data_IF_600706834502
#
_entry.id   IF_600706834502
#
_cell.length_a   1.000
_cell.length_b   1.000
_cell.length_c   1.000
_cell.angle_alpha   90.00
_cell.angle_beta   90.00
_cell.angle_gamma   90.00
#
_symmetry.space_group_name_H-M   'P 1'
#
loop_
_entity.id
_entity.type
_entity.pdbx_description
1 polymer ?
#
# COMPACT_ATOMS: atom_id res chain seq x y z
N UNK A 1 -10.88 22.54 -1.98
CA UNK A 1 -10.17 21.51 -0.83
C UNK A 1 -10.07 20.18 -1.50
N UNK A 2 -8.71 19.49 -1.82
CA UNK A 2 -8.27 18.49 -2.34
C UNK A 2 -7.72 17.22 -1.17
N UNK A 3 -8.24 17.95 -0.49
CA UNK A 3 -7.56 16.87 1.07
C UNK A 3 -8.69 15.58 1.66
N UNK A 4 -9.65 15.92 0.90
CA UNK A 4 -10.73 14.96 1.17
C UNK A 4 -11.21 14.09 -0.16
N UNK A 5 -10.53 14.26 -1.35
CA UNK A 5 -10.08 13.35 -2.17
C UNK A 5 -9.52 11.89 -2.22
N UNK A 6 -10.37 11.02 -2.62
CA UNK A 6 -9.31 9.79 -2.45
C UNK A 6 -8.28 9.66 -3.73
N UNK A 7 -7.36 8.93 -3.02
CA UNK A 7 -6.16 8.80 -4.62
C UNK A 7 -5.68 7.22 -4.50
N UNK A 8 -5.27 7.23 -5.75
CA UNK A 8 -5.25 5.78 -6.24
C UNK A 8 -3.48 5.75 -6.66
N UNK A 9 -2.66 5.22 -5.87
CA UNK A 9 -1.38 5.36 -6.29
C UNK A 9 -0.87 4.06 -7.31
N UNK A 10 -0.57 4.42 -7.91
CA UNK A 10 -0.83 3.27 -9.47
C UNK A 10 1.25 2.78 -9.31
N UNK A 11 1.37 1.44 -9.35
CA UNK A 11 3.12 1.33 -9.48
C UNK A 11 2.79 -0.14 -10.24
N UNK A 12 3.45 0.11 -11.62
CA UNK A 12 3.46 -1.42 -12.61
C UNK A 12 4.89 -0.47 -12.41
N UNK A 13 6.33 -1.29 -12.63
CA UNK A 13 6.07 -2.66 -11.13
C UNK A 13 7.17 -2.19 -10.47
N UNK A 14 6.78 -2.92 -9.05
CA UNK A 14 7.91 -3.24 -8.31
C UNK A 14 8.93 -4.39 -8.64
N UNK A 15 9.98 -4.77 -9.24
CA UNK A 15 10.73 -5.57 -9.84
C UNK A 15 11.97 -5.22 -9.70
N UNK A 16 12.85 -6.53 -10.24
CA UNK A 16 14.18 -6.34 -10.54
C UNK A 16 14.80 -5.36 -11.02
N UNK A 17 14.38 -4.25 -12.05
CA UNK A 17 14.48 -3.40 -12.58
C UNK A 17 14.80 -1.95 -12.14
N UNK A 18 13.60 -1.73 -11.10
CA UNK A 18 12.91 -0.72 -10.50
C UNK A 18 13.70 -0.98 -9.36
N UNK A 19 14.55 -1.84 -8.22
CA UNK A 19 14.69 -2.05 -7.18
C UNK A 19 16.45 -1.37 -7.23
N UNK A 20 17.08 -1.20 -8.40
CA UNK A 20 18.25 -0.75 -8.81
C UNK A 20 18.31 1.43 -8.48
N UNK A 21 17.47 1.44 -8.17
CA UNK A 21 17.04 3.03 -7.64
C UNK A 21 16.75 2.99 -6.14
N UNK A 22 17.30 3.12 -5.25
CA UNK A 22 17.00 3.45 -3.83
C UNK A 22 16.11 4.15 -3.42
N UNK A 23 16.18 4.93 -4.32
CA UNK A 23 14.46 5.98 -3.94
C UNK A 23 13.38 5.84 -4.65
N UNK A 24 13.28 4.85 -5.77
CA UNK A 24 12.76 4.08 -5.39
C UNK A 24 11.46 3.52 -4.76
N UNK A 25 12.66 2.73 -4.16
CA UNK A 25 12.20 1.47 -2.93
C UNK A 25 11.85 2.26 -1.68
N UNK A 26 12.31 3.74 -1.80
CA UNK A 26 11.82 4.61 -0.33
C UNK A 26 10.77 5.07 -0.92
N UNK A 27 10.48 5.44 -1.88
CA UNK A 27 9.00 6.22 -2.14
C UNK A 27 8.06 5.20 -2.01
N UNK A 28 8.27 3.91 -2.31
CA UNK A 28 7.02 2.82 -2.43
C UNK A 28 7.05 2.58 -0.97
N UNK A 29 7.89 2.33 -0.05
CA UNK A 29 8.13 2.25 1.48
C UNK A 29 7.37 3.11 1.81
N UNK A 30 7.50 4.92 1.70
CA UNK A 30 6.61 5.79 1.89
C UNK A 30 5.41 5.83 1.73
N UNK A 31 4.69 5.13 0.53
CA UNK A 31 3.80 5.20 -0.09
C UNK A 31 2.65 4.20 0.85
N UNK A 32 3.36 3.23 0.82
CA UNK A 32 2.49 2.12 1.79
C UNK A 32 2.36 2.76 3.35
N UNK A 33 3.20 3.14 3.74
CA UNK A 33 3.94 3.51 5.15
C UNK A 33 2.68 4.88 5.48
N UNK A 34 2.28 5.84 4.60
CA UNK A 34 1.62 6.76 4.39
C UNK A 34 -0.12 6.63 5.22
N UNK A 35 -0.31 7.22 6.48
CA UNK A 35 -1.47 7.39 7.09
C UNK A 35 -1.89 8.28 7.30
N UNK A 36 -3.45 8.90 7.34
CA UNK A 36 -4.00 9.45 8.20
C UNK A 36 -4.02 11.00 7.63
N UNK A 37 -3.40 11.72 6.70
CA UNK A 37 -3.31 12.42 5.59
C UNK A 37 -4.32 13.12 4.68
N UNK A 38 -4.71 11.60 3.93
CA UNK A 38 -5.38 11.59 3.07
C UNK A 38 -5.82 10.45 2.61
N UNK A 39 -7.15 9.88 2.27
CA UNK A 39 -7.37 8.75 2.05
C UNK A 39 -6.72 8.12 0.58
N UNK A 40 -5.57 7.26 0.87
CA UNK A 40 -4.92 6.75 0.18
C UNK A 40 -4.90 4.89 -0.53
N UNK A 41 -5.15 4.93 -1.68
CA UNK A 41 -4.98 2.97 -1.89
C UNK A 41 -3.64 3.09 -2.87
N UNK A 42 -2.75 2.05 -2.44
CA UNK A 42 -1.35 1.47 -3.68
C UNK A 42 -2.01 0.42 -3.88
N UNK A 43 -1.99 0.49 -5.48
CA UNK A 43 -2.37 -0.31 -6.69
C UNK A 43 -1.18 -0.74 -7.32
N UNK A 44 -0.21 -2.14 -7.38
CA UNK A 44 0.52 -2.25 -7.91
C UNK A 44 1.03 -3.92 -8.04
N UNK A 45 2.04 -4.16 -9.27
CA UNK A 45 2.20 -5.38 -9.68
C UNK A 45 4.28 -5.93 -9.51
N UNK A 46 3.77 -6.97 -8.50
CA UNK A 46 4.96 -7.48 -8.30
C UNK A 46 5.54 -9.08 -9.22
N UNK A 47 6.73 -9.22 -9.30
CA UNK A 47 7.10 -10.21 -9.87
C UNK A 47 6.74 -11.78 -9.40
N UNK A 48 5.99 -12.28 -9.98
CA UNK A 48 6.09 -14.21 -9.51
C UNK A 48 7.66 -14.62 -9.27
N UNK A 49 7.94 -14.95 -8.15
CA UNK A 49 9.25 -15.72 -8.14
C UNK A 49 9.30 -16.28 -9.87
N UNK A 50 10.72 -16.44 -9.82
CA UNK A 50 11.23 -17.49 -10.79
C UNK A 50 11.93 -18.32 -10.45
N UNK A 51 12.13 -19.72 -10.74
CA UNK A 51 12.75 -21.08 -10.14
C UNK A 51 13.69 -20.88 -9.32
N UNK A 52 12.45 -20.40 -8.05
CA UNK A 52 13.08 -20.11 -6.56
C UNK A 52 14.10 -19.08 -6.29
N UNK A 53 14.38 -18.23 -7.24
CA UNK A 53 15.09 -16.96 -6.73
C UNK A 53 14.11 -16.15 -6.51
N UNK A 54 13.80 -15.82 -5.14
CA UNK A 54 13.24 -14.43 -5.01
C UNK A 54 14.18 -13.13 -4.68
N UNK A 55 13.49 -12.27 -4.75
CA UNK A 55 13.79 -10.97 -4.47
C UNK A 55 13.41 -10.50 -3.19
N UNK A 56 14.39 -9.90 -2.13
CA UNK A 56 14.23 -10.37 -0.64
C UNK A 56 12.98 -8.85 -0.65
N UNK A 57 13.38 -7.87 -1.35
CA UNK A 57 12.72 -6.50 -0.95
C UNK A 57 11.48 -6.42 -1.17
N UNK A 58 11.07 -7.52 -2.67
CA UNK A 58 9.46 -8.23 -3.21
C UNK A 58 8.67 -8.90 -1.84
N UNK A 59 9.51 -9.86 -1.62
CA UNK A 59 9.20 -10.41 -0.23
C UNK A 59 8.43 -10.07 0.85
N UNK A 60 9.06 -8.78 0.98
CA UNK A 60 9.34 -8.08 2.32
C UNK A 60 8.00 -7.51 1.72
N UNK A 61 7.63 -6.51 0.43
CA UNK A 61 6.25 -6.29 0.17
C UNK A 61 5.40 -7.16 0.40
N UNK A 62 5.21 -8.61 -0.08
CA UNK A 62 4.12 -9.21 -0.05
C UNK A 62 3.76 -9.79 1.01
N UNK A 63 4.93 -9.56 2.03
CA UNK A 63 4.73 -10.12 3.71
C UNK A 63 3.90 -9.36 4.65
N UNK A 64 4.27 -8.12 3.69
CA UNK A 64 3.31 -6.80 4.91
C UNK A 64 1.85 -7.29 4.83
N UNK A 65 1.50 -7.04 6.95
CA UNK A 65 -0.17 -7.16 7.23
C UNK A 65 -1.45 -6.69 5.93
N UNK A 66 -0.85 -5.00 5.93
CA UNK A 66 -1.45 -4.19 4.91
C UNK A 66 -1.33 -4.64 3.21
N UNK A 67 -0.79 -5.42 3.01
CA UNK A 67 -0.89 -5.94 1.24
C UNK A 67 -1.12 -7.20 1.09
N UNK A 68 -2.31 -6.74 0.09
CA UNK A 68 -3.33 -8.44 -0.55
C UNK A 68 -2.29 -8.15 -1.52
N UNK A 69 -1.83 -9.43 -2.01
CA UNK A 69 -1.59 -10.20 -3.01
C UNK A 69 -2.65 -10.91 -4.01
N UNK A 70 -2.78 -10.68 -5.32
CA UNK A 70 -3.34 -10.98 -5.94
C UNK A 70 -3.17 -12.30 -6.91
N UNK A 71 -3.17 -13.71 -7.13
CA UNK A 71 -2.42 -14.00 -8.01
C UNK A 71 -3.39 -14.70 -9.08
N UNK A 72 -2.73 -13.56 -9.97
CA UNK A 72 -3.40 -13.71 -11.43
C UNK A 72 -2.85 -14.49 -12.81
N UNK A 73 -3.74 -15.17 -13.26
CA UNK A 73 -3.75 -16.62 -14.06
C UNK A 73 -3.82 -16.42 -15.26
N UNK A 74 -4.39 -16.89 -16.52
CA UNK A 74 -4.81 -16.38 -17.80
C UNK A 74 -6.08 -16.58 -17.69
N UNK A 75 -6.67 -17.83 -16.86
CA UNK A 75 -8.04 -17.93 -16.52
C UNK A 75 -8.80 -16.99 -15.39
N UNK A 76 -8.09 -16.11 -14.65
CA UNK A 76 -8.83 -15.66 -14.15
C UNK A 76 -8.61 -13.99 -14.15
N UNK A 77 -7.91 -13.76 -14.86
CA UNK A 77 -7.57 -12.31 -14.90
C UNK A 77 -8.64 -11.15 -14.76
N UNK A 78 -9.75 -11.56 -15.87
CA UNK A 78 -10.85 -10.54 -16.53
C UNK A 78 -11.54 -10.72 -15.16
N UNK A 79 -12.05 -11.77 -14.35
CA UNK A 79 -12.71 -12.16 -13.26
C UNK A 79 -12.08 -11.32 -11.86
N UNK A 80 -10.66 -11.31 -11.69
CA UNK A 80 -10.29 -10.55 -10.74
C UNK A 80 -10.04 -8.98 -11.35
N UNK A 81 -9.71 -8.74 -12.31
CA UNK A 81 -10.25 -7.15 -12.98
C UNK A 81 -11.57 -6.39 -12.38
N UNK A 82 -12.99 -7.45 -12.68
CA UNK A 82 -13.84 -6.45 -12.48
C UNK A 82 -13.34 -6.73 -10.31
N UNK A 83 -13.08 -7.81 -9.90
CA UNK A 83 -13.40 -7.51 -8.20
C UNK A 83 -12.18 -6.72 -8.16
N UNK A 84 -11.06 -5.93 -8.55
CA UNK A 84 -10.58 -5.35 -8.06
C UNK A 84 -11.05 -3.96 -8.34
N UNK A 85 -11.71 -3.30 -9.73
CA UNK A 85 -12.56 -2.20 -9.74
C UNK A 85 -13.36 -2.54 -9.17
N UNK A 86 -14.00 -3.14 -8.69
CA UNK A 86 -15.49 -3.01 -7.75
C UNK A 86 -14.62 -2.84 -6.50
N UNK A 87 -13.63 -3.58 -5.45
CA UNK A 87 -13.32 -3.03 -4.49
C UNK A 87 -12.49 -1.10 -4.67
N UNK A 88 -11.75 -0.87 -6.05
CA UNK A 88 -10.98 0.40 -5.54
C UNK A 88 -12.39 1.21 -5.95
N UNK A 89 -14.17 0.91 -6.79
CA UNK A 89 -14.89 1.84 -6.98
C UNK A 89 -15.81 2.35 -4.99
N UNK A 90 -15.92 1.25 -4.57
CA UNK A 90 -16.17 0.83 -3.20
C UNK A 90 -14.93 1.77 -2.04
N UNK A 91 -14.36 1.61 -2.47
CA UNK A 91 -13.35 2.29 -1.55
C UNK A 91 -13.16 3.66 -1.98
N UNK A 92 -13.19 4.09 -2.98
CA UNK A 92 -13.34 5.52 -3.58
C UNK A 92 -15.12 6.25 -3.39
N UNK A 93 -15.58 5.59 -2.97
CA UNK A 93 -17.17 6.29 -2.80
C UNK A 93 -17.12 6.95 -1.46
N UNK A 94 -17.31 8.26 -1.29
CA UNK A 94 -17.51 9.12 0.45
C UNK A 94 -18.37 8.44 1.42
N UNK A 95 -18.86 7.25 1.31
CA UNK A 95 -19.48 6.31 2.08
C UNK A 95 -18.83 5.84 3.20
N UNK A 96 -17.66 6.25 3.99
CA UNK A 96 -17.09 6.13 4.82
C UNK A 96 -16.34 4.65 4.47
N UNK A 97 -14.97 4.37 5.92
CA UNK A 97 -14.05 3.55 5.56
C UNK A 97 -14.99 1.95 6.19
N UNK A 98 -16.34 1.73 6.72
CA UNK A 98 -16.52 0.99 7.11
C UNK A 98 -16.81 -0.06 5.92
N UNK A 99 -17.43 0.54 4.89
CA UNK A 99 -17.62 -0.24 3.66
C UNK A 99 -16.48 -0.88 2.76
N UNK A 100 -15.68 -0.57 2.86
CA UNK A 100 -14.58 -0.59 2.31
C UNK A 100 -13.84 -2.21 2.85
N UNK A 101 -14.11 -2.80 4.10
CA UNK A 101 -13.62 -4.18 4.43
C UNK A 101 -14.77 -4.73 3.42
N UNK A 102 -15.78 -4.58 3.24
CA UNK A 102 -16.73 -5.97 2.78
C UNK A 102 -16.60 -5.96 1.38
N UNK A 103 -16.17 -4.90 0.71
CA UNK A 103 -15.40 -5.08 -0.92
C UNK A 103 -14.42 -5.60 -1.00
N UNK A 104 -13.18 -5.36 -0.22
CA UNK A 104 -12.03 -6.59 0.11
C UNK A 104 -12.47 -8.08 -0.27
N UNK A 105 -13.42 -8.55 0.60
CA UNK A 105 -13.76 -9.89 0.58
C UNK A 105 -14.15 -10.30 -0.71
N UNK A 106 -14.35 -9.35 -1.53
CA UNK A 106 -14.39 -10.07 -3.34
C UNK A 106 -12.99 -10.47 -3.56
N UNK A 107 -11.64 -10.05 -3.00
CA UNK A 107 -10.66 -10.33 -3.51
C UNK A 107 -10.22 -11.56 -3.20
N UNK A 108 -11.28 -12.57 -1.94
CA UNK A 108 -10.45 -13.62 -1.25
C UNK A 108 -10.33 -14.92 -2.39
N UNK A 109 -11.50 -15.02 -4.12
CA UNK A 109 -10.97 -16.12 -4.43
C UNK A 109 -9.44 -16.18 -5.66
N UNK A 110 -9.44 -14.69 -5.19
CA UNK A 110 -8.00 -14.42 -5.86
C UNK A 110 -6.53 -14.29 -5.27
N UNK A 111 -6.62 -14.14 -3.86
CA UNK A 111 -5.40 -14.07 -2.93
C UNK A 111 -4.55 -15.17 -3.09
N UNK A 112 -3.15 -15.02 -2.97
CA UNK A 112 -2.42 -15.85 -2.94
C UNK A 112 -2.19 -16.34 -1.64
N UNK A 113 -1.51 -18.31 -1.83
CA UNK A 113 -1.31 -18.96 -0.92
C UNK A 113 -1.32 -18.77 0.46
N UNK A 114 -2.32 -18.27 1.94
CA UNK A 114 -2.18 -18.35 2.57
C UNK A 114 -2.32 -17.17 3.47
N UNK A 115 -2.92 -15.85 2.73
CA UNK A 115 -3.08 -14.51 2.56
C UNK A 115 -4.32 -14.11 2.84
N UNK A 116 -5.02 -15.10 3.42
CA UNK A 116 -6.73 -14.84 3.68
C UNK A 116 -6.92 -13.97 5.56
N UNK A 117 -6.05 -14.82 6.18
CA UNK A 117 -6.00 -13.83 7.32
C UNK A 117 -5.73 -12.52 7.51
N UNK A 118 -5.32 -11.84 6.40
CA UNK A 118 -4.78 -10.59 5.85
C UNK A 118 -5.99 -9.25 5.78
N UNK A 119 -7.07 -10.09 5.33
CA UNK A 119 -8.66 -9.67 5.15
C UNK A 119 -9.07 -9.41 6.31
N UNK A 120 -8.91 -10.00 7.33
CA UNK A 120 -9.58 -9.65 8.42
C UNK A 120 -8.75 -8.70 9.30
N UNK A 121 -7.72 -8.28 9.15
CA UNK A 121 -6.65 -7.24 9.83
C UNK A 121 -6.71 -5.95 8.86
N UNK A 122 -6.90 -5.77 7.24
CA UNK A 122 -7.28 -4.92 6.67
C UNK A 122 -8.65 -4.36 7.18
N UNK A 123 -9.72 -4.70 7.74
CA UNK A 123 -10.69 -4.68 8.60
C UNK A 123 -10.68 -3.68 9.81
N UNK A 124 -9.23 -3.76 10.27
CA UNK A 124 -9.58 -3.17 12.02
C UNK A 124 -8.72 -2.16 11.42
N UNK A 125 -9.04 -0.52 11.80
CA UNK A 125 -8.14 0.16 11.55
C UNK A 125 -7.01 0.14 13.19
N UNK A 126 -5.55 0.20 12.98
CA UNK A 126 -5.13 -0.11 14.13
C UNK A 126 -5.47 1.11 15.05
N UNK A 127 -6.23 0.93 16.39
CA UNK A 127 -6.46 1.26 17.61
C UNK A 127 -4.42 2.05 17.81
N UNK A 128 -4.25 3.06 18.09
CA UNK A 128 -3.30 3.64 18.88
C UNK A 128 -2.73 3.22 20.08
N UNK A 129 -2.19 1.81 19.79
CA UNK A 129 -1.09 2.07 21.15
C UNK A 129 -0.61 2.44 21.91
N UNK A 130 -1.43 2.85 23.16
CA UNK A 130 -0.33 4.04 23.54
C UNK A 130 1.20 2.94 24.33
N UNK A 131 1.83 3.54 23.99
CA UNK A 131 3.28 3.26 25.14
C UNK A 131 2.74 4.07 26.34
N UNK A 132 2.85 3.07 27.48
CA UNK A 132 3.01 3.25 28.87
C UNK A 132 4.13 4.37 29.08
N UNK A 133 4.35 5.22 29.85
CA UNK A 133 5.26 6.21 29.94
C UNK A 133 5.97 5.85 31.21
N UNK A 134 7.44 4.92 30.76
CA UNK A 134 8.49 4.79 32.13
C UNK A 134 9.34 6.25 31.88
N UNK A 135 10.00 6.59 32.70
CA UNK A 135 10.80 7.68 33.24
C UNK A 135 10.98 8.88 33.27
N UNK A 136 11.03 9.86 34.15
CA UNK A 136 10.96 11.40 34.03
C UNK A 136 13.52 11.24 33.77
N UNK A 137 13.78 12.36 34.13
CA UNK A 137 13.09 13.78 33.94
C UNK A 137 13.97 14.60 32.71
N UNK A 138 13.45 15.30 32.59
CA UNK A 138 13.49 17.20 31.75
C UNK A 138 15.14 17.58 31.03
N UNK A 139 15.19 17.67 29.65
CA UNK A 139 16.25 18.55 29.55
C UNK A 139 15.27 19.38 28.35
N UNK A 140 15.64 20.72 28.32
CA UNK A 140 15.37 21.79 27.55
C UNK A 140 16.33 21.91 26.09
N UNK A 141 15.17 22.79 25.15
CA UNK A 141 15.29 22.48 23.82
C UNK A 141 16.86 23.56 23.20
N UNK A 142 17.29 23.06 21.78
CA UNK A 142 17.84 23.79 20.82
C UNK A 142 17.13 23.75 19.72
N UNK A 143 17.12 25.08 18.69
CA UNK A 143 16.34 25.61 18.13
C UNK A 143 17.39 25.10 16.41
N UNK A 144 16.87 25.59 15.13
CA UNK A 144 17.29 25.92 14.20
C UNK A 144 17.49 24.17 13.17
N UNK A 145 16.85 24.23 11.80
CA UNK A 145 16.36 25.50 11.02
C UNK A 145 15.76 24.45 9.54
N UNK A 146 14.97 24.98 9.26
CA UNK A 146 14.42 24.57 7.58
C UNK A 146 14.91 23.62 7.10
N UNK A 147 13.90 22.98 6.30
CA UNK A 147 13.46 22.59 5.02
C UNK A 147 12.49 22.02 4.35
N UNK A 148 11.40 22.84 3.90
CA UNK A 148 9.98 22.20 3.22
C UNK A 148 10.64 21.80 1.88
N UNK A 149 10.41 20.91 1.51
CA UNK A 149 10.74 20.41 0.25
C UNK A 149 9.25 19.59 -0.34
N UNK A 150 8.18 19.81 -0.38
CA UNK A 150 6.99 19.71 -1.37
C UNK A 150 7.80 18.70 -2.11
N UNK A 151 7.51 17.41 -2.06
CA UNK A 151 7.70 16.16 -3.04
C UNK A 151 6.59 16.24 -3.83
N UNK A 152 6.09 16.81 -4.92
CA UNK A 152 5.18 16.76 -5.93
C UNK A 152 5.92 16.40 -6.83
N UNK A 153 5.58 14.84 -7.28
CA UNK A 153 5.59 13.58 -7.81
C UNK A 153 4.79 14.30 -9.17
N UNK A 154 5.91 14.08 -9.95
CA UNK A 154 5.48 14.37 -11.66
C UNK A 154 4.99 13.48 -12.56
N UNK A 155 4.30 14.10 -13.12
CA UNK A 155 4.04 12.87 -14.19
C UNK A 155 4.51 12.32 -14.76
N UNK A 156 4.74 10.71 -14.51
CA UNK A 156 5.79 10.00 -15.68
C UNK A 156 5.10 9.80 -17.20
N UNK A 157 5.52 9.67 -18.09
CA UNK A 157 4.72 9.40 -19.08
C UNK A 157 5.96 8.33 -19.77
N UNK A 158 5.42 6.94 -19.95
CA UNK A 158 6.01 5.95 -20.79
C UNK A 158 5.69 5.81 -21.68
N UNK A 159 6.77 5.33 -23.33
CA UNK A 159 6.75 5.47 -23.93
C UNK A 159 7.35 3.71 -24.13
N UNK A 160 6.70 3.13 -24.96
CA UNK A 160 6.85 1.62 -25.37
C UNK A 160 7.90 1.26 -25.43
#
# INVERSE_FOLDING_TARGET
DDANTPVVVVIDEVGKMELKSEKFIATVHAALDRKGEQKRMVLGTLPTPRYGHKIQEVEDIRAREDVLVLKIKQANRDAATDAVTAALTAWTDEEGLDSASVHLDGLRPFLDEGQEHKLATTSSAPSPSTPQPEGGPAKKPRTDDTNNASAVCGPLIGAE
#
